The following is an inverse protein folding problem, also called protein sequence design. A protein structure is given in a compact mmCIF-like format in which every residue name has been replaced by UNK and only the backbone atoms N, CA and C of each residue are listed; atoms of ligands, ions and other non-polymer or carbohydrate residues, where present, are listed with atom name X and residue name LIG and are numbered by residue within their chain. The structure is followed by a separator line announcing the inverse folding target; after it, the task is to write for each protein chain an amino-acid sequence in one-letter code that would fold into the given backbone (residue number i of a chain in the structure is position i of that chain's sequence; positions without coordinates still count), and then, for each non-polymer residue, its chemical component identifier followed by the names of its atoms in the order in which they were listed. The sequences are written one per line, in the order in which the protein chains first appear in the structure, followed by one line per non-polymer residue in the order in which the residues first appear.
data_IF_223494553971
#
_entry.id   IF_223494553971
#
_cell.length_a   1.000
_cell.length_b   1.000
_cell.length_c   1.000
_cell.angle_alpha   90.00
_cell.angle_beta   90.00
_cell.angle_gamma   90.00
#
_symmetry.space_group_name_H-M   'P 1'
#
loop_
_entity.id
_entity.type
_entity.pdbx_description
1 polymer ?
#
# COMPACT_ATOMS: atom_id res chain seq x y z
N UNK A 1 -1.32 -35.42 -35.77
CA UNK A 1 -0.60 -33.94 -35.19
C UNK A 1 -1.39 -34.01 -33.46
N UNK A 2 0.01 -33.85 -32.68
CA UNK A 2 -0.40 -34.26 -30.97
C UNK A 2 -0.94 -32.96 -30.63
N UNK A 3 -2.07 -32.95 -29.87
CA UNK A 3 -2.70 -31.76 -29.90
C UNK A 3 -2.19 -31.00 -28.63
N UNK A 4 -0.82 -31.79 -27.79
CA UNK A 4 -0.35 -31.46 -27.00
C UNK A 4 0.67 -29.78 -27.01
N UNK A 5 1.01 -29.47 -28.13
CA UNK A 5 1.97 -28.63 -28.68
C UNK A 5 1.66 -27.34 -28.84
N UNK A 6 0.83 -27.25 -28.27
CA UNK A 6 0.25 -25.32 -28.47
C UNK A 6 1.44 -24.75 -28.16
N UNK A 7 1.82 -23.37 -29.07
CA UNK A 7 2.69 -22.61 -28.47
C UNK A 7 2.67 -21.64 -27.71
N UNK A 8 2.94 -21.94 -26.29
CA UNK A 8 3.54 -21.43 -25.07
C UNK A 8 4.55 -20.37 -25.60
N UNK A 9 4.42 -18.99 -25.88
CA UNK A 9 5.36 -17.76 -25.47
C UNK A 9 5.64 -17.60 -24.50
N UNK A 10 7.10 -18.10 -23.85
CA UNK A 10 8.20 -17.72 -22.81
C UNK A 10 8.93 -17.07 -23.08
N UNK A 11 9.02 -15.57 -22.32
CA UNK A 11 9.88 -14.93 -21.80
C UNK A 11 10.46 -14.87 -20.89
N UNK A 12 11.74 -15.59 -20.61
CA UNK A 12 12.97 -15.22 -19.23
C UNK A 12 13.94 -14.29 -19.31
N UNK A 13 13.77 -13.37 -18.51
CA UNK A 13 14.66 -12.02 -18.07
C UNK A 13 15.27 -12.27 -17.02
N UNK A 14 16.63 -12.66 -16.80
CA UNK A 14 17.49 -12.71 -15.79
C UNK A 14 18.35 -11.76 -15.68
N UNK A 15 18.77 -11.06 -14.30
CA UNK A 15 19.02 -9.49 -14.60
C UNK A 15 19.48 -9.89 -12.91
N UNK A 16 21.27 -9.99 -13.18
CA UNK A 16 22.11 -9.51 -11.88
C UNK A 16 22.91 -8.26 -11.96
N UNK A 17 22.56 -7.75 -10.67
CA UNK A 17 23.61 -6.88 -10.45
C UNK A 17 24.96 -6.78 -10.30
N UNK A 18 25.77 -6.14 -10.82
CA UNK A 18 27.02 -6.02 -11.28
C UNK A 18 27.98 -5.18 -10.16
N UNK A 19 27.35 -4.35 -9.23
CA UNK A 19 27.42 -4.16 -7.38
C UNK A 19 26.89 -4.26 -6.62
N UNK A 20 27.20 -4.90 -5.68
CA UNK A 20 26.62 -5.13 -4.18
C UNK A 20 26.49 -6.78 -4.23
N UNK A 21 25.68 -6.55 -3.42
CA UNK A 21 25.18 -8.67 -3.60
C UNK A 21 24.44 -9.10 -4.69
N UNK A 22 24.33 -10.05 -5.04
CA UNK A 22 24.12 -10.44 -6.82
C UNK A 22 22.55 -10.40 -6.10
N UNK A 23 21.75 -9.73 -6.89
CA UNK A 23 19.89 -9.82 -6.99
C UNK A 23 19.77 -10.66 -8.02
N UNK A 24 18.53 -11.49 -8.04
CA UNK A 24 18.26 -11.91 -9.17
C UNK A 24 16.47 -11.16 -9.83
N UNK A 25 16.16 -11.25 -10.55
CA UNK A 25 14.59 -10.90 -11.51
C UNK A 25 14.38 -11.59 -12.25
N UNK A 26 13.58 -12.36 -12.17
CA UNK A 26 12.87 -13.32 -13.07
C UNK A 26 11.77 -13.08 -13.18
N UNK A 27 11.33 -12.72 -14.81
CA UNK A 27 9.66 -12.79 -15.77
C UNK A 27 9.41 -14.22 -16.56
N UNK A 28 8.43 -14.46 -15.69
CA UNK A 28 7.49 -15.39 -16.38
C UNK A 28 6.19 -15.06 -17.12
N UNK A 29 6.15 -15.17 -18.62
CA UNK A 29 4.83 -14.78 -18.81
C UNK A 29 4.53 -15.81 -19.89
N UNK A 30 3.13 -16.08 -20.17
CA UNK A 30 2.27 -17.03 -21.00
C UNK A 30 1.33 -17.18 -21.38
N UNK A 31 0.96 -16.24 -22.70
CA UNK A 31 -0.17 -16.26 -23.25
C UNK A 31 -0.97 -17.24 -23.85
N UNK A 32 -2.05 -17.73 -23.84
CA UNK A 32 -3.00 -18.75 -24.73
C UNK A 32 -2.67 -18.58 -26.05
N UNK A 33 -2.77 -19.24 -26.75
CA UNK A 33 -3.69 -19.17 -28.61
C UNK A 33 -3.87 -17.91 -29.21
N UNK A 34 -4.60 -17.79 -28.03
CA UNK A 34 -6.04 -16.54 -28.41
C UNK A 34 -5.49 -15.32 -28.04
N UNK A 35 -4.79 -14.92 -27.46
CA UNK A 35 -4.09 -13.64 -26.32
C UNK A 35 -5.16 -13.45 -25.67
N UNK A 36 -6.14 -13.87 -25.30
CA UNK A 36 -7.00 -13.29 -24.22
C UNK A 36 -6.81 -13.86 -22.97
N UNK A 37 -6.21 -15.05 -22.38
CA UNK A 37 -5.60 -15.36 -21.75
C UNK A 37 -4.29 -15.40 -20.97
N UNK A 38 -3.96 -14.81 -19.69
CA UNK A 38 -2.34 -14.66 -19.96
C UNK A 38 -2.43 -15.01 -18.20
N UNK A 39 -0.86 -15.54 -18.20
CA UNK A 39 -0.34 -16.22 -16.73
C UNK A 39 1.08 -15.47 -16.80
N UNK A 40 1.18 -14.69 -15.48
CA UNK A 40 2.73 -14.10 -15.13
C UNK A 40 2.77 -14.88 -13.87
N UNK A 41 4.55 -14.38 -13.94
CA UNK A 41 5.05 -14.35 -12.05
C UNK A 41 6.47 -13.57 -12.90
N UNK A 42 6.13 -12.46 -11.82
CA UNK A 42 7.32 -12.17 -11.59
C UNK A 42 8.19 -12.37 -10.49
N UNK A 43 9.25 -12.63 -9.90
CA UNK A 43 9.92 -12.81 -8.49
C UNK A 43 11.28 -11.94 -8.32
N UNK A 44 11.42 -11.01 -7.86
CA UNK A 44 12.80 -10.69 -7.93
C UNK A 44 13.44 -10.88 -6.33
N UNK A 45 14.64 -10.76 -5.72
CA UNK A 45 15.47 -11.31 -4.77
C UNK A 45 17.02 -10.30 -4.85
N UNK A 46 16.63 -9.07 -3.75
CA UNK A 46 17.41 -8.41 -3.31
C UNK A 46 18.26 -8.26 -2.07
N UNK A 47 19.39 -9.36 -2.13
CA UNK A 47 20.28 -9.77 -0.99
C UNK A 47 20.55 -8.63 0.12
N UNK A 48 21.02 -7.60 -0.70
CA UNK A 48 21.41 -6.35 -0.43
C UNK A 48 22.46 -5.12 -1.08
N UNK A 49 21.61 -3.82 -1.36
CA UNK A 49 21.62 -2.96 -1.88
C UNK A 49 21.82 -2.53 -3.71
N UNK A 50 21.01 -4.27 -4.24
CA UNK A 50 21.14 -3.82 -5.39
C UNK A 50 20.13 -3.30 -6.14
N UNK A 51 19.31 -3.56 -7.00
CA UNK A 51 18.78 -2.79 -8.00
C UNK A 51 17.45 -2.61 -7.00
N UNK A 52 16.54 -2.89 -6.37
CA UNK A 52 15.62 -2.89 -5.59
C UNK A 52 15.85 -1.67 -4.84
N UNK A 53 17.11 -2.01 -4.29
CA UNK A 53 17.41 -1.31 -3.25
C UNK A 53 17.68 0.57 -3.75
N UNK A 54 18.17 0.50 -4.73
CA UNK A 54 18.30 1.35 -5.49
C UNK A 54 17.36 2.55 -6.15
N UNK A 55 16.17 1.47 -6.70
CA UNK A 55 14.86 2.02 -6.91
C UNK A 55 13.90 2.48 -5.77
N UNK A 56 13.68 1.66 -5.00
CA UNK A 56 13.06 1.79 -3.46
C UNK A 56 13.41 2.92 -2.24
N UNK A 57 14.53 2.51 -2.28
CA UNK A 57 15.33 3.23 -1.06
C UNK A 57 15.10 2.37 0.07
N UNK A 58 14.57 1.46 -0.10
CA UNK A 58 14.28 0.30 1.05
C UNK A 58 14.82 -1.06 1.13
N UNK A 59 14.96 -1.16 2.35
CA UNK A 59 15.58 -2.54 2.80
C UNK A 59 16.90 -3.59 2.00
N UNK A 60 17.31 -3.61 2.92
CA UNK A 60 18.45 -5.16 2.70
C UNK A 60 17.77 -6.54 2.79
N UNK A 61 17.49 -7.03 1.67
CA UNK A 61 17.11 -8.70 1.67
C UNK A 61 15.82 -8.55 1.36
N UNK A 62 15.33 -7.53 0.35
CA UNK A 62 14.37 -7.86 -0.43
C UNK A 62 13.55 -8.67 -1.14
N UNK A 63 12.77 -9.50 -0.87
CA UNK A 63 11.83 -10.13 -1.54
C UNK A 63 10.90 -9.74 -2.13
N UNK A 64 10.36 -10.04 -3.44
CA UNK A 64 9.30 -9.63 -3.87
C UNK A 64 8.54 -10.70 -5.03
N UNK A 65 7.58 -11.02 -4.79
CA UNK A 65 6.97 -11.82 -5.83
C UNK A 65 5.56 -11.56 -6.36
N UNK A 66 5.05 -11.55 -7.28
CA UNK A 66 3.98 -11.10 -7.76
C UNK A 66 3.35 -12.35 -9.36
N UNK A 67 2.32 -12.73 -9.17
CA UNK A 67 1.66 -13.96 -9.47
C UNK A 67 0.16 -13.84 -9.56
N UNK A 68 0.16 -13.80 -11.13
CA UNK A 68 -1.42 -13.76 -11.71
C UNK A 68 -1.46 -14.54 -12.94
N UNK A 69 -3.43 -15.35 -12.90
CA UNK A 69 -3.11 -15.42 -14.01
C UNK A 69 -5.19 -14.88 -14.41
N UNK A 70 -5.50 -14.96 -15.51
CA UNK A 70 -6.93 -14.50 -16.18
C UNK A 70 -7.14 -14.00 -17.55
N UNK A 71 -8.41 -14.06 -17.71
CA UNK A 71 -8.05 -12.66 -19.07
C UNK A 71 -7.52 -11.76 -19.34
N UNK A 72 -7.00 -11.17 -19.72
CA UNK A 72 -6.57 -9.43 -20.13
C UNK A 72 -7.71 -8.09 -19.48
N UNK A 73 -8.84 -8.70 -19.37
CA UNK A 73 -9.71 -7.63 -18.94
C UNK A 73 -10.18 -7.99 -17.76
N UNK A 74 -10.25 -9.57 -17.16
CA UNK A 74 -10.10 -9.84 -16.03
C UNK A 74 -8.63 -10.80 -15.11
N UNK A 75 -7.65 -9.95 -14.64
CA UNK A 75 -6.81 -10.79 -14.15
C UNK A 75 -6.92 -10.57 -12.63
N UNK A 76 -6.27 -11.94 -11.90
CA UNK A 76 -6.52 -12.68 -10.92
C UNK A 76 -4.99 -13.08 -10.03
N UNK A 77 -4.58 -12.17 -9.16
CA UNK A 77 -2.85 -12.09 -8.85
C UNK A 77 -2.96 -12.93 -7.52
N UNK A 78 -1.47 -12.81 -7.14
CA UNK A 78 -1.18 -12.12 -5.49
C UNK A 78 0.22 -11.40 -5.73
N UNK A 79 0.09 -10.79 -4.87
CA UNK A 79 1.78 -9.64 -4.45
C UNK A 79 2.20 -10.94 -3.03
N UNK A 80 3.27 -10.80 -3.01
CA UNK A 80 4.06 -11.14 -1.78
C UNK A 80 5.48 -10.37 -1.73
N UNK A 81 5.71 -9.07 -0.74
CA UNK A 81 6.71 -8.55 -0.75
C UNK A 81 7.37 -8.78 0.49
N UNK A 82 8.61 -8.85 1.04
CA UNK A 82 9.38 -9.26 2.37
C UNK A 82 10.71 -8.09 1.95
N UNK A 83 10.72 -7.80 3.62
CA UNK A 83 12.35 -7.63 3.47
C UNK A 83 12.74 -6.93 5.12
N UNK A 84 13.69 -7.12 5.33
CA UNK A 84 14.26 -6.85 6.90
C UNK A 84 13.78 -5.31 7.68
N UNK A 85 13.87 -4.69 6.55
CA UNK A 85 13.39 -3.04 7.18
C UNK A 85 11.73 -2.62 6.89
N UNK A 86 11.30 -3.31 6.01
CA UNK A 86 10.01 -2.88 5.60
C UNK A 86 8.95 -4.07 6.40
N UNK A 87 9.31 -4.94 6.68
CA UNK A 87 8.18 -6.55 7.15
C UNK A 87 7.98 -7.27 5.98
N UNK A 88 6.44 -7.71 5.81
CA UNK A 88 5.51 -8.42 5.08
C UNK A 88 4.71 -8.03 4.40
N UNK A 89 4.19 -7.76 3.05
CA UNK A 89 2.90 -7.48 2.74
C UNK A 89 2.44 -8.64 1.55
N UNK A 90 1.26 -9.26 2.37
CA UNK A 90 0.73 -10.28 1.34
C UNK A 90 -0.59 -9.95 1.05
N UNK A 91 -0.81 -9.59 -0.61
CA UNK A 91 -2.11 -9.24 -0.98
C UNK A 91 -2.63 -10.35 -2.37
N UNK A 92 -4.00 -10.28 -2.09
CA UNK A 92 -4.74 -10.48 -3.32
C UNK A 92 -4.94 -9.54 -4.50
N UNK A 93 -4.82 -9.34 -5.66
CA UNK A 93 -4.84 -8.34 -6.72
C UNK A 93 -5.66 -8.92 -7.73
N UNK A 94 -6.65 -7.90 -7.87
CA UNK A 94 -7.56 -8.27 -9.11
C UNK A 94 -7.63 -6.68 -9.75
N UNK A 95 -7.21 -6.91 -11.24
CA UNK A 95 -7.13 -5.97 -12.06
C UNK A 95 -8.07 -6.47 -13.32
N UNK A 96 -9.38 -5.31 -13.33
CA UNK A 96 -10.22 -5.45 -14.58
C UNK A 96 -9.88 -4.12 -15.13
N UNK A 97 -10.24 -4.83 -16.80
CA UNK A 97 -10.15 -3.87 -17.83
C UNK A 97 -11.17 -3.78 -18.43
N UNK A 98 -12.05 -2.63 -18.14
CA UNK A 98 -13.36 -2.25 -18.89
C UNK A 98 -13.81 -1.31 -19.54
N UNK A 99 -14.18 0.02 -19.33
CA UNK A 99 -13.74 1.29 -20.30
C UNK A 99 -12.30 1.82 -19.70
N UNK A 100 -11.97 1.33 -18.21
CA UNK A 100 -10.83 1.98 -17.47
C UNK A 100 -9.99 0.74 -16.62
N UNK A 101 -8.94 0.97 -16.90
CA UNK A 101 -8.52 0.03 -15.90
C UNK A 101 -8.72 0.16 -13.92
N UNK A 102 -9.35 -0.95 -13.64
CA UNK A 102 -9.42 -0.81 -12.35
C UNK A 102 -8.64 -2.08 -11.38
N UNK A 103 -7.92 -1.38 -10.57
CA UNK A 103 -6.74 -2.72 -9.51
C UNK A 103 -7.47 -2.47 -8.12
N UNK A 104 -7.80 -3.46 -7.65
CA UNK A 104 -7.90 -3.97 -6.45
C UNK A 104 -7.04 -4.63 -5.10
N UNK A 105 -6.06 -4.02 -4.61
CA UNK A 105 -5.14 -4.79 -3.69
C UNK A 105 -6.09 -4.79 -2.50
N UNK A 106 -6.24 -6.18 -1.93
CA UNK A 106 -6.76 -6.60 -0.44
C UNK A 106 -5.30 -7.48 0.54
N UNK A 107 -5.05 -7.10 1.41
CA UNK A 107 -4.37 -8.33 1.92
C UNK A 107 -3.55 -7.88 3.58
N UNK A 108 -2.95 -7.95 3.94
CA UNK A 108 -2.15 -8.32 5.15
C UNK A 108 -0.73 -7.58 5.15
N UNK A 109 -0.67 -7.00 6.24
CA UNK A 109 0.69 -6.52 6.44
C UNK A 109 1.64 -6.93 7.85
N UNK A 110 2.64 -7.86 8.04
CA UNK A 110 3.50 -8.37 9.13
C UNK A 110 4.31 -7.62 9.19
N UNK A 111 4.49 -6.30 10.50
CA UNK A 111 5.74 -5.58 10.11
C UNK A 111 6.82 -6.41 10.59
N UNK A 112 6.60 -7.60 11.16
CA UNK A 112 7.85 -7.87 11.88
C UNK A 112 9.09 -8.02 11.47
N UNK A 113 9.84 -7.82 12.20
CA UNK A 113 11.97 -7.24 12.02
C UNK A 113 11.85 -6.00 11.70
N UNK A 114 10.69 -5.31 11.10
CA UNK A 114 11.15 -3.58 10.83
C UNK A 114 11.24 -2.99 11.98
N UNK A 115 12.65 -2.20 11.50
CA UNK A 115 13.13 -1.54 12.93
C UNK A 115 11.81 -0.21 13.05
N UNK A 116 11.16 -0.02 12.42
CA UNK A 116 10.26 1.27 13.22
C UNK A 116 9.14 0.91 13.49
N UNK A 117 8.98 -0.52 14.05
CA UNK A 117 7.47 -0.77 15.02
C UNK A 117 8.20 -0.35 16.76
N UNK A 118 10.15 -0.77 16.47
CA UNK A 118 10.62 -0.71 17.90
C UNK A 118 9.71 0.82 18.46
N UNK A 119 10.03 1.64 17.15
CA UNK A 119 10.03 3.43 17.92
C UNK A 119 8.48 3.23 18.10
N UNK A 120 7.30 2.73 18.18
CA UNK A 120 6.17 3.41 18.27
C UNK A 120 5.53 2.04 19.63
N UNK A 121 6.16 1.08 19.92
CA UNK A 121 6.17 0.23 21.10
C UNK A 121 4.67 -0.66 20.85
N UNK A 122 4.32 -0.37 19.28
CA UNK A 122 3.21 -1.48 18.83
C UNK A 122 3.65 -3.08 19.81
N UNK A 123 2.55 -4.08 19.77
CA UNK A 123 2.82 -5.20 19.94
C UNK A 123 3.28 -6.04 19.21
N UNK A 124 4.11 -7.24 19.31
CA UNK A 124 4.93 -7.90 18.48
C UNK A 124 4.12 -9.11 17.49
N UNK A 125 2.26 -8.65 17.66
CA UNK A 125 1.58 -9.42 17.06
C UNK A 125 0.66 -8.33 16.60
N UNK A 126 1.53 -6.70 15.95
CA UNK A 126 0.82 -5.88 15.21
C UNK A 126 0.57 -5.94 13.39
N UNK A 127 -0.28 -7.09 13.34
CA UNK A 127 -1.10 -7.19 11.54
C UNK A 127 -2.04 -6.43 11.55
N UNK A 128 -1.65 -5.90 10.32
CA UNK A 128 -2.34 -4.96 9.53
C UNK A 128 -3.49 -5.35 8.13
N UNK A 129 -4.59 -5.32 8.34
CA UNK A 129 -4.95 -5.42 7.20
C UNK A 129 -5.49 -4.47 6.84
N UNK A 130 -5.37 -4.58 4.77
CA UNK A 130 -5.54 -3.25 3.88
C UNK A 130 -6.30 -3.71 3.28
N UNK A 131 -7.20 -2.65 1.99
CA UNK A 131 -7.34 -2.65 0.92
C UNK A 131 -7.07 -1.30 0.33
N UNK A 132 -6.87 -1.45 -1.08
CA UNK A 132 -6.36 -0.03 -2.02
C UNK A 132 -7.50 -0.69 -3.22
N UNK A 133 -8.48 0.33 -3.57
CA UNK A 133 -9.00 0.29 -4.40
C UNK A 133 -8.67 1.25 -5.24
N UNK A 134 -7.93 0.91 -6.71
CA UNK A 134 -7.34 2.45 -7.64
C UNK A 134 -7.87 1.88 -8.68
N UNK A 135 -7.75 2.98 -9.84
CA UNK A 135 -7.64 2.92 -10.98
C UNK A 135 -6.74 3.46 -12.29
N UNK A 136 -7.02 3.60 -13.62
CA UNK A 136 -6.01 4.46 -14.97
C UNK A 136 -7.20 4.78 -15.54
N UNK A 137 -7.75 5.79 -15.61
CA UNK A 137 -9.15 6.23 -16.65
C UNK A 137 -8.44 6.17 -18.15
N UNK A 138 -9.28 6.45 -18.48
CA UNK A 138 -9.15 6.53 -20.61
C UNK A 138 -7.90 7.82 -20.84
N UNK A 139 -7.72 8.95 -20.00
CA UNK A 139 -6.79 10.07 -19.90
C UNK A 139 -5.42 9.44 -19.72
N UNK A 140 -5.17 8.47 -18.57
CA UNK A 140 -4.21 7.55 -18.48
C UNK A 140 -4.17 8.27 -16.87
N UNK A 141 -4.98 9.05 -16.17
CA UNK A 141 -5.04 9.95 -14.85
C UNK A 141 -4.93 8.16 -13.91
N UNK A 142 -4.63 8.50 -12.88
CA UNK A 142 -4.41 7.10 -11.78
C UNK A 142 -5.04 7.77 -10.47
N UNK A 143 -5.74 7.21 -10.17
CA UNK A 143 -7.20 7.59 -9.13
C UNK A 143 -6.82 6.53 -8.01
N UNK A 144 -6.39 6.80 -7.19
CA UNK A 144 -6.93 6.45 -6.13
C UNK A 144 -8.38 6.79 -5.40
N UNK A 145 -9.17 5.27 -5.19
CA UNK A 145 -10.82 5.63 -4.81
C UNK A 145 -11.12 4.94 -3.45
N UNK A 146 -10.36 4.76 -2.97
CA UNK A 146 -10.47 3.85 -1.33
C UNK A 146 -9.34 3.09 -1.28
N UNK A 147 -8.55 3.57 0.18
CA UNK A 147 -8.02 2.90 0.84
C UNK A 147 -8.38 3.04 2.60
N UNK A 148 -7.90 1.59 3.21
CA UNK A 148 -8.26 1.15 4.38
C UNK A 148 -7.25 0.59 5.06
N UNK A 149 -6.96 0.90 6.19
CA UNK A 149 -5.91 -0.42 6.97
C UNK A 149 -6.67 -0.54 8.39
N UNK A 150 -6.82 -1.52 8.76
CA UNK A 150 -6.81 -2.34 10.23
C UNK A 150 -6.47 -2.69 10.83
N UNK A 151 -6.32 -2.64 12.20
CA UNK A 151 -5.15 -3.65 12.70
C UNK A 151 -5.97 -3.71 14.24
N UNK A 152 -6.56 -4.59 14.75
CA UNK A 152 -6.91 -5.31 15.59
C UNK A 152 -8.70 -4.02 15.55
N UNK A 153 -8.76 -2.90 16.79
CA UNK A 153 -9.96 -2.47 16.93
C UNK A 153 -9.59 -0.92 16.55
N UNK A 154 -8.17 -0.81 15.61
CA UNK A 154 -7.76 0.48 15.28
C UNK A 154 -7.97 0.35 13.11
N UNK A 155 -8.68 1.56 12.76
CA UNK A 155 -8.55 1.47 11.59
C UNK A 155 -8.66 2.71 11.02
N UNK A 156 -8.07 3.19 9.88
CA UNK A 156 -7.99 4.29 9.20
C UNK A 156 -8.60 4.07 7.61
N UNK A 157 -9.36 4.82 7.10
CA UNK A 157 -10.15 4.90 6.17
C UNK A 157 -10.43 6.37 5.71
N UNK A 158 -9.80 6.15 3.88
CA UNK A 158 -10.11 7.06 3.09
C UNK A 158 -11.05 6.38 1.79
N UNK A 159 -12.06 7.21 1.73
CA UNK A 159 -13.21 7.31 0.37
C UNK A 159 -13.42 8.60 -0.55
N UNK A 160 -12.70 8.52 -1.45
CA UNK A 160 -12.92 9.67 -2.63
C UNK A 160 -11.74 9.65 -3.32
N UNK A 161 -11.81 10.25 -4.23
CA UNK A 161 -10.73 10.65 -5.79
C UNK A 161 -9.22 10.84 -5.77
N UNK A 162 -8.57 10.78 -5.46
CA UNK A 162 -6.80 11.33 -5.19
C UNK A 162 -6.51 10.77 -6.72
N UNK A 163 -6.15 11.97 -7.37
CA UNK A 163 -5.65 11.99 -8.68
C UNK A 163 -4.15 12.31 -8.76
N UNK A 164 -3.49 11.67 -8.54
CA UNK A 164 -1.60 11.22 -8.69
C UNK A 164 -1.09 12.44 -10.00
N UNK A 165 -2.05 12.18 -10.96
CA UNK A 165 -1.53 12.73 -12.09
C UNK A 165 -1.51 14.57 -11.93
N UNK A 166 -2.67 14.93 -11.77
CA UNK A 166 -2.88 16.23 -11.34
C UNK A 166 -2.39 17.00 -9.51
N UNK A 167 -2.01 15.95 -8.87
CA UNK A 167 -1.67 15.69 -6.98
C UNK A 167 -3.16 16.38 -6.81
N UNK A 168 -3.99 16.25 -6.97
CA UNK A 168 -5.64 16.47 -6.45
C UNK A 168 -6.24 15.79 -5.74
N UNK A 169 -7.13 16.05 -4.57
CA UNK A 169 -7.27 14.60 -3.88
C UNK A 169 -9.39 15.75 -3.49
N UNK A 170 -10.17 15.25 -3.26
CA UNK A 170 -11.66 14.92 -2.86
C UNK A 170 -12.37 13.64 -2.38
N UNK A 171 -12.29 14.02 -0.95
CA UNK A 171 -12.68 12.72 -0.12
C UNK A 171 -13.25 12.29 1.23
N UNK A 172 -13.31 11.59 1.78
CA UNK A 172 -13.74 11.07 2.90
C UNK A 172 -12.84 10.66 4.02
N UNK A 173 -12.40 11.35 4.75
CA UNK A 173 -11.84 10.15 6.11
C UNK A 173 -12.39 9.97 7.11
N UNK A 174 -11.91 8.77 7.67
CA UNK A 174 -12.50 8.06 8.94
C UNK A 174 -10.97 7.79 9.46
N UNK A 175 -10.62 7.99 10.95
CA UNK A 175 -9.80 7.10 11.44
C UNK A 175 -10.19 6.62 13.08
N UNK A 176 -10.04 5.50 13.37
CA UNK A 176 -10.55 5.01 14.69
C UNK A 176 -9.68 4.34 15.46
N UNK A 177 -9.27 4.66 16.71
CA UNK A 177 -8.14 4.21 17.39
C UNK A 177 -8.44 4.02 18.84
N UNK A 178 -8.41 2.61 19.36
CA UNK A 178 -9.27 1.80 20.25
C UNK A 178 -8.29 1.23 20.95
N UNK A 179 -6.95 1.79 21.12
CA UNK A 179 -5.70 1.33 21.78
C UNK A 179 -4.85 2.23 22.47
N UNK A 180 -5.49 2.04 23.94
CA UNK A 180 -4.90 3.24 24.92
C UNK A 180 -3.27 2.83 25.20
N UNK A 181 -2.27 1.94 24.65
CA UNK A 181 -1.04 1.98 24.98
C UNK A 181 -0.60 3.13 23.92
N UNK A 182 -1.23 2.98 22.71
CA UNK A 182 -0.60 3.27 21.67
C UNK A 182 -1.12 4.84 21.70
N UNK A 183 -2.13 5.58 21.84
CA UNK A 183 -2.92 6.53 21.99
C UNK A 183 -1.90 7.38 23.66
N UNK A 184 -1.81 6.68 24.51
CA UNK A 184 -0.82 6.99 25.60
C UNK A 184 0.76 7.58 25.05
N UNK A 185 1.15 6.36 24.08
CA UNK A 185 2.57 6.91 23.73
C UNK A 185 2.65 8.27 22.98
N UNK A 186 1.72 8.01 21.90
CA UNK A 186 1.19 9.15 20.92
C UNK A 186 1.53 10.63 21.49
N UNK A 187 0.26 10.46 22.52
CA UNK A 187 -0.56 11.81 23.44
C UNK A 187 0.28 12.06 24.91
N UNK A 188 1.21 12.21 24.80
CA UNK A 188 1.73 11.94 26.23
C UNK A 188 1.51 12.95 27.38
N UNK A 189 0.76 12.66 28.28
CA UNK A 189 0.22 13.08 29.26
C UNK A 189 -1.19 13.12 29.23
N UNK A 190 -1.90 12.60 28.36
CA UNK A 190 -3.26 11.85 28.37
C UNK A 190 -3.67 10.60 28.39
N UNK A 191 -4.15 9.72 29.28
CA UNK A 191 -4.83 9.04 29.50
C UNK A 191 -6.05 8.61 28.22
N UNK A 192 -6.04 8.29 27.10
CA UNK A 192 -7.25 7.51 26.08
C UNK A 192 -7.51 6.58 26.21
N UNK A 193 -8.87 5.75 26.09
CA UNK A 193 -9.58 4.77 25.69
C UNK A 193 -10.04 4.39 23.90
N UNK A 194 -9.98 6.33 23.45
CA UNK A 194 -10.36 6.09 22.49
C UNK A 194 -10.13 7.43 21.65
N UNK A 195 -10.04 7.36 20.20
CA UNK A 195 -9.81 8.30 19.54
C UNK A 195 -10.54 8.15 18.48
N UNK A 196 -10.72 9.48 17.98
CA UNK A 196 -11.77 9.26 16.45
C UNK A 196 -11.25 10.51 15.81
N UNK A 197 -11.03 10.74 14.21
CA UNK A 197 -10.97 11.75 13.67
C UNK A 197 -11.89 11.22 12.32
N UNK A 198 -13.06 12.25 11.96
CA UNK A 198 -13.68 12.49 10.92
C UNK A 198 -13.29 13.41 9.96
N UNK A 199 -13.10 13.46 8.29
CA UNK A 199 -13.46 14.84 8.01
C UNK A 199 -13.38 14.65 6.70
N UNK A 200 -12.87 15.47 5.96
CA UNK A 200 -13.15 15.54 4.47
C UNK A 200 -11.84 16.60 4.04
N UNK A 201 -11.45 15.78 2.38
CA UNK A 201 -10.20 16.60 2.24
C UNK A 201 -10.40 17.03 0.73
N UNK A 202 -9.85 17.99 0.25
CA UNK A 202 -10.39 18.71 -0.89
C UNK A 202 -8.72 19.61 -1.83
N UNK A 203 -8.65 19.45 -2.69
CA UNK A 203 -7.93 20.43 -3.47
C UNK A 203 -6.16 19.79 -3.39
N UNK A 204 -5.27 20.23 -3.94
CA UNK A 204 -4.47 20.02 -4.14
C UNK A 204 -3.27 19.30 -2.77
N UNK A 205 -2.76 17.98 -2.79
CA UNK A 205 -2.07 17.13 -2.08
C UNK A 205 -0.97 18.12 -1.71
N UNK A 206 -0.76 19.18 -2.05
CA UNK A 206 0.35 20.14 -1.08
C UNK A 206 -0.05 21.36 -0.56
N UNK A 207 -1.15 21.13 -0.45
CA UNK A 207 -1.63 22.30 0.02
C UNK A 207 -3.66 22.37 -0.03
N UNK A 208 -3.97 20.65 0.85
CA UNK A 208 -5.15 20.65 0.92
C UNK A 208 -5.92 21.48 1.95
N UNK A 209 -7.10 22.10 1.04
CA UNK A 209 -8.36 21.80 2.50
C UNK A 209 -8.78 21.01 3.19
N UNK A 210 -8.73 20.86 4.28
CA UNK A 210 -9.01 19.78 5.48
C UNK A 210 -10.02 20.17 6.36
N UNK A 211 -11.10 19.21 6.50
CA UNK A 211 -11.87 19.65 7.35
C UNK A 211 -12.08 18.69 8.57
N UNK A 212 -12.00 18.64 9.64
CA UNK A 212 -11.55 17.90 10.98
C UNK A 212 -12.16 18.27 11.81
N UNK A 213 -12.55 17.08 12.47
CA UNK A 213 -13.81 16.30 13.49
C UNK A 213 -13.01 15.68 14.41
N UNK A 214 -12.26 15.94 15.87
CA UNK A 214 -11.92 14.89 16.53
C UNK A 214 -12.59 14.77 17.80
N UNK A 215 -12.89 13.32 17.89
CA UNK A 215 -13.44 13.34 19.48
C UNK A 215 -12.77 12.02 20.15
N UNK A 216 -12.62 12.46 21.48
CA UNK A 216 -11.55 11.60 22.04
C UNK A 216 -12.52 11.26 23.52
N UNK A 217 -12.03 9.87 23.89
CA UNK A 217 -12.58 9.62 25.01
C UNK A 217 -11.92 9.29 26.37
N UNK A 218 -11.72 9.66 27.57
CA UNK A 218 -10.76 9.09 28.75
C UNK A 218 -11.45 8.21 29.42
N UNK A 219 -10.86 8.14 30.07
CA UNK A 219 -10.93 7.05 31.73
C UNK A 219 -12.36 7.49 32.06
N UNK A 220 -13.39 7.22 32.85
CA UNK A 220 -14.83 7.37 33.47
C UNK A 220 -16.00 7.81 32.31
N UNK A 221 -15.41 7.81 30.85
CA UNK A 221 -16.31 8.41 29.92
C UNK A 221 -16.49 9.68 29.94
N UNK A 222 -15.96 10.21 30.22
CA UNK A 222 -14.88 12.08 29.77
C UNK A 222 -14.90 12.03 28.21
N UNK A 223 -15.92 12.84 27.59
CA UNK A 223 -15.76 13.32 26.06
C UNK A 223 -14.90 14.11 26.10
N UNK A 224 -14.51 14.37 25.03
CA UNK A 224 -13.57 15.82 24.46
C UNK A 224 -14.00 15.77 22.87
N UNK A 225 -14.44 17.04 22.50
CA UNK A 225 -14.96 17.02 21.07
C UNK A 225 -14.60 18.14 20.58
N UNK A 226 -13.42 18.19 19.70
CA UNK A 226 -13.17 19.83 18.84
C UNK A 226 -13.40 19.70 17.34
N UNK A 227 -14.59 19.95 16.87
CA UNK A 227 -15.32 20.10 16.37
C UNK A 227 -14.78 21.42 15.42
N UNK A 228 -13.76 21.42 14.37
CA UNK A 228 -13.34 22.60 13.41
C UNK A 228 -12.26 22.90 13.93
N UNK A 229 -11.28 21.80 13.36
CA UNK A 229 -9.64 22.37 13.07
C UNK A 229 -9.18 22.86 11.73
N UNK A 230 -9.45 23.62 11.57
CA UNK A 230 -8.68 24.61 10.09
C UNK A 230 -6.76 24.70 10.43
N UNK A 231 -6.48 23.95 9.34
CA UNK A 231 -5.06 24.22 9.75
C UNK A 231 -4.53 23.64 8.10
N UNK A 232 -3.11 24.26 8.00
CA UNK A 232 -2.81 23.62 6.69
C UNK A 232 -1.95 22.58 6.72
N UNK A 233 -2.00 21.36 6.54
CA UNK A 233 -1.60 20.21 6.23
C UNK A 233 -0.41 20.22 4.98
N UNK A 234 0.92 19.93 5.61
CA UNK A 234 2.34 19.99 4.78
C UNK A 234 2.41 18.44 4.61
N UNK A 235 2.19 18.11 3.38
CA UNK A 235 3.41 16.96 3.12
C UNK A 235 4.77 16.88 2.48
N UNK A 236 5.05 16.29 3.40
CA UNK A 236 7.31 16.56 3.51
C UNK A 236 6.96 14.98 2.50
N UNK A 237 7.44 14.51 1.35
CA UNK A 237 8.09 13.15 0.65
C UNK A 237 9.70 13.36 1.22
N UNK A 238 10.22 12.56 1.17
CA UNK A 238 11.61 12.55 1.83
C UNK A 238 12.35 12.52 0.38
N UNK A 239 12.23 13.65 -0.03
CA UNK A 239 13.68 14.16 -1.47
C UNK A 239 14.84 14.11 -0.93
N UNK A 240 15.80 12.66 -1.36
CA UNK A 240 17.23 12.97 -1.76
C UNK A 240 17.54 13.99 -1.24
N UNK A 241 18.58 14.05 -0.64
CA UNK A 241 19.71 14.74 -0.29
C UNK A 241 20.28 14.90 -1.61
N UNK A 242 20.47 16.34 -2.35
CA UNK A 242 21.47 16.29 -2.97
C UNK A 242 22.78 16.94 -2.60
N UNK A 243 23.55 15.48 -2.54
CA UNK A 243 24.94 15.95 -2.72
C UNK A 243 25.43 16.27 -4.10
#
# INVERSE_FOLDING_TARGET
SNPDNKEKREIRLEVEGLEGSPGSFKLFLSLDDTLRYMTFKISADDPGKGILYHATGFGQGLKFDLEGRGELSDLNGKLHVSGKDIGTVSSDINVRYLEDVHIRLSGDYLPEGAPWIEKYSAGPDMRADFRVDAGINRNREIHLDYLQVKSGENEAMFKGEINLSYLDSEGNFNISINDPLFLSNVLKGYTLNRLSANGSIKGRLYSPDIDLSLNAKGPGNEKFSISEINGDAFVRFPGRSRD
#
